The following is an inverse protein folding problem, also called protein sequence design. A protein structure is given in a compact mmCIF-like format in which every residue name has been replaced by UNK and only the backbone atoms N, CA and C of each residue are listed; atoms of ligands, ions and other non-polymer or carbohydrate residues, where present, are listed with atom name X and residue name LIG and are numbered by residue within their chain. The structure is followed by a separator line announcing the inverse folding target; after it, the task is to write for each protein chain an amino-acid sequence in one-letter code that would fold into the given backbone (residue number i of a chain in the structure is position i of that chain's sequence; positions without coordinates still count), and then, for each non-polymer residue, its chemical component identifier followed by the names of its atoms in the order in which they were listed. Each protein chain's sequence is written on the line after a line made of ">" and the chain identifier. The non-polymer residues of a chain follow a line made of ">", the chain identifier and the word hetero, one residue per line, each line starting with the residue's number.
data_IF_546080500168
#
_entry.id   IF_546080500168
#
_cell.length_a   1.000
_cell.length_b   1.000
_cell.length_c   1.000
_cell.angle_alpha   90.00
_cell.angle_beta   90.00
_cell.angle_gamma   90.00
#
_symmetry.space_group_name_H-M   'P 1'
#
loop_
_entity.id
_entity.type
_entity.pdbx_description
1 polymer ?
#
# COMPACT_ATOMS: atom_id res chain seq x y z
N UNK A 1 -24.86 6.43 22.97
CA UNK A 1 -24.88 7.83 21.90
C UNK A 1 -26.37 7.43 21.54
N UNK A 2 -27.15 8.15 21.72
CA UNK A 2 -28.64 8.33 21.20
C UNK A 2 -29.34 9.58 20.54
N UNK A 3 -28.64 10.12 19.73
CA UNK A 3 -29.26 11.19 18.79
C UNK A 3 -29.99 11.40 17.65
N UNK A 4 -30.94 12.29 17.37
CA UNK A 4 -31.98 12.09 16.43
C UNK A 4 -32.72 11.39 16.93
N UNK A 5 -33.42 10.68 17.75
CA UNK A 5 -34.29 9.42 18.18
C UNK A 5 -35.69 9.82 18.80
N UNK A 6 -35.80 10.98 19.02
CA UNK A 6 -36.96 11.56 19.43
C UNK A 6 -37.33 11.46 20.70
N UNK A 7 -36.09 10.79 21.52
CA UNK A 7 -36.44 10.68 23.22
C UNK A 7 -36.94 11.97 24.14
N UNK A 8 -38.22 11.75 24.74
CA UNK A 8 -38.86 12.59 25.22
C UNK A 8 -39.04 12.02 26.66
N UNK A 9 -38.74 13.40 27.82
CA UNK A 9 -39.15 13.11 28.88
C UNK A 9 -37.71 13.78 29.67
N UNK A 10 -37.36 14.05 31.46
CA UNK A 10 -35.75 14.53 31.72
C UNK A 10 -34.92 13.05 31.79
N UNK A 11 -33.67 13.65 31.97
CA UNK A 11 -32.72 12.82 31.95
C UNK A 11 -32.68 12.77 32.86
N UNK A 12 -32.62 11.37 33.64
CA UNK A 12 -32.25 10.49 34.96
C UNK A 12 -31.01 10.90 35.30
N UNK A 13 -30.84 11.78 37.13
CA UNK A 13 -29.98 11.71 37.28
C UNK A 13 -28.66 10.18 37.83
N UNK A 14 -29.69 9.18 38.16
CA UNK A 14 -28.90 7.78 37.91
C UNK A 14 -27.71 7.43 36.79
N UNK A 15 -28.41 8.07 35.25
CA UNK A 15 -27.21 7.92 34.43
C UNK A 15 -26.41 8.40 34.76
N UNK A 16 -26.17 9.17 34.72
CA UNK A 16 -24.26 9.71 35.39
C UNK A 16 -23.72 9.17 36.39
N UNK A 17 -24.42 8.06 37.27
CA UNK A 17 -23.93 7.64 38.17
C UNK A 17 -23.37 6.13 37.87
N UNK A 18 -23.36 5.91 36.63
CA UNK A 18 -22.73 4.68 35.89
C UNK A 18 -21.41 4.94 35.79
N UNK A 19 -20.59 3.51 36.75
CA UNK A 19 -19.43 3.50 37.33
C UNK A 19 -18.23 3.59 35.96
N UNK A 20 -18.59 3.83 34.54
CA UNK A 20 -17.57 3.44 33.52
C UNK A 20 -18.32 4.71 32.30
N UNK A 21 -19.57 5.38 32.40
CA UNK A 21 -19.57 6.18 31.67
C UNK A 21 -18.44 7.64 31.65
N UNK A 22 -18.21 7.55 30.51
CA UNK A 22 -17.49 8.57 29.78
C UNK A 22 -18.08 9.68 29.10
N UNK A 23 -18.79 9.60 28.15
CA UNK A 23 -19.79 10.17 27.59
C UNK A 23 -21.21 10.06 27.33
N UNK A 24 -21.98 10.92 27.19
CA UNK A 24 -23.65 11.36 26.95
C UNK A 24 -23.65 11.98 26.04
N UNK A 25 -24.24 11.29 24.62
CA UNK A 25 -24.72 12.33 23.89
C UNK A 25 -25.98 11.81 23.35
N UNK A 26 -26.55 12.89 23.57
CA UNK A 26 -28.14 12.95 23.24
C UNK A 26 -28.83 14.19 22.89
N UNK A 27 -28.12 14.70 21.88
CA UNK A 27 -28.38 15.86 21.37
C UNK A 27 -29.33 15.60 20.06
N UNK A 28 -30.43 16.80 19.46
CA UNK A 28 -31.11 16.90 18.73
C UNK A 28 -32.17 15.73 19.32
N UNK A 29 -32.80 15.79 20.77
CA UNK A 29 -34.09 15.09 21.02
C UNK A 29 -34.95 16.13 21.50
N UNK A 30 -35.90 15.50 22.27
CA UNK A 30 -37.27 16.49 22.69
C UNK A 30 -37.30 16.32 24.29
N UNK A 31 -35.84 15.96 24.82
CA UNK A 31 -35.68 15.89 26.47
C UNK A 31 -36.11 17.02 26.81
N UNK A 32 -36.69 17.48 28.11
CA UNK A 32 -37.20 18.33 28.86
C UNK A 32 -36.73 18.34 30.43
N UNK A 33 -37.15 19.57 30.90
CA UNK A 33 -37.26 19.80 32.68
C UNK A 33 -36.10 20.35 32.84
N UNK A 34 -35.47 19.74 34.06
CA UNK A 34 -33.74 20.15 34.28
C UNK A 34 -32.92 19.49 34.40
N UNK A 35 -31.97 19.81 34.10
CA UNK A 35 -30.38 18.86 34.12
C UNK A 35 -29.57 18.51 35.81
N UNK A 36 -29.59 17.32 36.32
CA UNK A 36 -29.17 16.79 37.33
C UNK A 36 -28.16 16.18 37.20
N UNK A 37 -26.69 16.42 37.32
CA UNK A 37 -25.73 15.25 36.80
C UNK A 37 -24.95 14.62 38.28
N UNK A 38 -25.88 15.44 39.44
CA UNK A 38 -25.62 14.71 41.00
C UNK A 38 -24.02 14.89 41.04
N UNK A 39 -24.19 14.42 42.19
CA UNK A 39 -22.90 14.71 42.99
C UNK A 39 -21.97 13.51 43.09
N UNK A 40 -22.96 12.36 42.33
CA UNK A 40 -21.82 11.07 42.53
C UNK A 40 -21.94 10.39 41.14
N UNK A 41 -21.74 11.20 40.45
CA UNK A 41 -21.38 10.82 38.98
C UNK A 41 -20.06 10.26 38.46
N UNK A 42 -19.90 9.63 37.56
CA UNK A 42 -18.71 8.79 37.11
C UNK A 42 -17.73 9.61 37.13
N UNK A 43 -16.24 9.14 37.13
CA UNK A 43 -14.97 9.83 37.46
C UNK A 43 -14.77 9.78 36.23
N UNK A 44 -15.13 9.03 35.41
CA UNK A 44 -14.42 8.99 34.17
C UNK A 44 -15.48 9.74 33.14
N UNK A 45 -16.71 10.41 33.16
CA UNK A 45 -17.51 11.11 32.40
C UNK A 45 -16.69 12.58 32.22
N UNK A 46 -16.51 12.64 30.82
CA UNK A 46 -15.82 13.69 30.19
C UNK A 46 -16.45 14.90 29.36
N UNK A 47 -17.72 14.55 28.83
CA UNK A 47 -19.10 14.94 28.00
C UNK A 47 -20.06 14.25 28.01
N UNK A 48 -20.67 16.03 28.26
CA UNK A 48 -22.64 15.57 28.60
C UNK A 48 -23.15 16.53 27.28
N UNK A 49 -23.24 16.34 26.15
CA UNK A 49 -24.04 17.03 25.04
C UNK A 49 -25.49 16.48 24.39
N UNK A 50 -26.08 17.66 25.44
CA UNK A 50 -27.63 17.68 25.41
C UNK A 50 -27.99 18.96 24.45
N UNK A 51 -27.13 19.17 23.39
CA UNK A 51 -27.50 19.92 22.15
C UNK A 51 -28.62 19.74 21.56
N UNK A 52 -29.29 21.38 21.03
CA UNK A 52 -30.98 20.95 20.66
C UNK A 52 -31.96 20.01 21.10
N UNK A 53 -32.41 20.48 22.47
CA UNK A 53 -32.93 20.03 23.29
C UNK A 53 -34.57 20.51 24.14
N UNK A 54 -35.12 20.67 25.00
CA UNK A 54 -36.15 21.30 25.67
C UNK A 54 -35.71 21.57 27.16
N UNK A 55 -34.11 21.92 27.76
CA UNK A 55 -33.74 21.66 28.74
C UNK A 55 -34.18 23.05 29.26
N UNK A 56 -34.94 23.65 30.40
CA UNK A 56 -35.33 24.62 30.75
C UNK A 56 -34.22 25.20 31.96
N UNK A 57 -33.90 23.91 33.00
CA UNK A 57 -32.61 24.63 33.91
C UNK A 57 -31.40 23.86 33.83
N UNK A 58 -30.54 23.85 34.82
CA UNK A 58 -29.36 22.82 35.01
C UNK A 58 -29.02 23.48 36.62
N UNK A 59 -29.32 21.77 37.38
CA UNK A 59 -29.51 22.25 38.92
C UNK A 59 -27.52 22.40 38.87
N UNK A 60 -27.07 23.85 38.74
CA UNK A 60 -25.56 23.77 39.09
C UNK A 60 -25.39 23.79 40.59
N UNK A 61 -24.81 23.02 41.21
CA UNK A 61 -24.07 22.48 42.26
C UNK A 61 -22.63 23.09 42.20
N UNK A 62 -22.06 24.19 42.51
CA UNK A 62 -20.93 24.84 42.23
C UNK A 62 -19.44 23.57 42.71
N UNK A 63 -18.71 23.29 41.69
CA UNK A 63 -17.68 23.02 41.67
C UNK A 63 -18.16 21.23 41.08
N UNK A 64 -19.42 20.88 41.09
CA UNK A 64 -19.89 19.56 41.38
C UNK A 64 -19.44 19.14 39.62
N UNK A 65 -19.76 19.04 38.30
CA UNK A 65 -19.24 18.94 37.21
C UNK A 65 -18.21 19.95 36.08
N UNK A 66 -17.01 19.68 36.29
CA UNK A 66 -15.83 20.40 35.77
C UNK A 66 -15.51 20.08 34.00
N UNK A 67 -15.96 19.07 33.46
CA UNK A 67 -15.71 18.69 32.29
C UNK A 67 -17.20 19.36 31.36
N UNK A 68 -16.71 18.89 29.92
CA UNK A 68 -17.24 19.69 28.85
C UNK A 68 -19.23 19.32 28.51
N UNK A 69 -19.79 20.16 28.73
CA UNK A 69 -21.43 20.40 28.79
C UNK A 69 -21.98 21.22 28.10
N UNK A 70 -22.43 20.71 26.98
CA UNK A 70 -22.88 21.31 26.11
C UNK A 70 -24.37 21.52 26.12
N UNK A 71 -24.85 22.53 26.18
CA UNK A 71 -26.66 23.02 26.08
C UNK A 71 -26.95 23.83 25.15
N UNK A 72 -26.15 24.24 24.43
CA UNK A 72 -26.40 25.34 23.31
C UNK A 72 -27.86 24.63 22.88
N UNK A 73 -28.83 25.32 22.31
CA UNK A 73 -30.22 24.97 21.49
C UNK A 73 -31.10 24.88 22.21
N UNK A 74 -31.01 24.68 23.40
CA UNK A 74 -32.25 24.48 24.83
C UNK A 74 -32.36 25.77 25.56
N UNK A 75 -34.19 25.96 25.73
CA UNK A 75 -34.51 27.13 26.88
C UNK A 75 -33.30 27.84 27.77
N UNK A 76 -32.48 27.18 28.16
CA UNK A 76 -31.92 27.82 29.39
C UNK A 76 -30.49 28.64 28.84
N UNK A 77 -30.22 28.77 27.21
CA UNK A 77 -29.29 29.25 26.62
C UNK A 77 -29.91 30.13 25.90
N UNK A 78 -31.17 30.97 25.94
CA UNK A 78 -31.99 32.05 25.62
C UNK A 78 -30.92 33.31 25.57
N UNK A 79 -30.14 33.53 26.46
CA UNK A 79 -29.59 34.62 27.51
C UNK A 79 -27.91 34.27 26.74
N UNK A 80 -27.49 33.53 26.47
CA UNK A 80 -25.85 32.62 26.18
C UNK A 80 -25.23 32.97 26.81
N UNK A 81 -25.12 33.67 28.24
CA UNK A 81 -24.19 34.01 29.20
C UNK A 81 -23.33 33.26 29.87
N UNK A 82 -23.88 31.84 29.48
CA UNK A 82 -22.66 30.64 29.91
C UNK A 82 -21.66 29.87 29.13
N UNK A 83 -20.89 29.27 29.48
CA UNK A 83 -19.92 28.28 28.88
C UNK A 83 -20.45 27.08 28.18
N UNK A 84 -21.37 26.62 28.45
CA UNK A 84 -22.20 25.28 28.43
C UNK A 84 -23.04 25.40 26.99
N UNK A 85 -23.52 27.29 27.02
CA UNK A 85 -23.96 27.41 25.88
C UNK A 85 -23.24 27.93 24.31
N UNK A 86 -22.01 27.95 24.57
CA UNK A 86 -21.60 28.06 23.51
C UNK A 86 -20.34 26.62 23.05
N UNK A 87 -21.22 26.35 21.89
CA UNK A 87 -20.04 25.41 21.48
C UNK A 87 -18.44 25.69 21.16
N UNK A 88 -17.40 25.59 22.47
CA UNK A 88 -16.24 25.79 21.74
C UNK A 88 -15.90 24.61 21.04
N UNK A 89 -15.46 25.01 20.01
CA UNK A 89 -14.58 24.32 19.04
C UNK A 89 -13.68 23.60 20.39
N UNK A 90 -13.73 22.31 20.80
CA UNK A 90 -12.37 21.89 21.52
C UNK A 90 -11.56 22.00 20.41
N UNK A 91 -10.71 22.83 20.57
CA UNK A 91 -9.85 23.42 19.73
C UNK A 91 -8.97 21.98 19.57
N UNK A 92 -8.69 21.22 18.43
CA UNK A 92 -7.92 20.42 18.16
C UNK A 92 -6.81 20.20 19.08
N UNK A 93 -7.74 19.56 19.70
CA UNK A 93 -6.86 19.16 21.17
C UNK A 93 -5.85 18.40 20.31
N UNK A 94 -4.25 18.19 20.59
CA UNK A 94 -3.18 18.12 20.47
C UNK A 94 -3.52 16.51 19.95
N UNK A 95 -3.73 15.78 18.57
CA UNK A 95 -3.83 14.62 18.60
C UNK A 95 -3.15 13.38 19.27
N UNK A 96 -3.10 12.84 19.61
CA UNK A 96 -2.02 11.64 20.13
C UNK A 96 -0.80 11.49 19.59
N UNK A 97 0.33 11.63 19.50
CA UNK A 97 1.24 11.11 18.90
C UNK A 97 2.33 10.36 19.41
N UNK A 98 2.59 9.63 19.20
CA UNK A 98 4.04 8.76 19.89
C UNK A 98 5.19 10.06 19.67
N UNK A 99 5.35 10.14 21.06
CA UNK A 99 6.78 11.15 21.55
C UNK A 99 7.77 10.61 21.48
N UNK A 100 8.90 11.28 21.01
CA UNK A 100 10.06 10.48 20.95
C UNK A 100 11.18 10.09 22.04
N UNK A 101 12.11 9.03 21.71
CA UNK A 101 12.68 8.53 23.14
C UNK A 101 13.91 9.27 23.61
N UNK A 102 13.81 9.88 24.40
CA UNK A 102 15.10 10.46 25.07
C UNK A 102 16.08 11.82 24.07
N UNK A 103 15.08 11.39 22.52
CA UNK A 103 16.16 11.99 21.37
C UNK A 103 15.70 13.24 20.89
N UNK A 104 16.54 14.25 20.14
CA UNK A 104 16.14 15.02 19.32
C UNK A 104 15.28 14.73 18.02
N UNK A 105 14.31 14.88 17.00
CA UNK A 105 14.10 14.63 15.87
C UNK A 105 14.60 15.23 15.22
N UNK A 106 15.24 14.53 14.43
CA UNK A 106 16.01 14.72 13.12
C UNK A 106 15.86 15.16 11.76
N UNK A 107 16.17 16.27 11.18
CA UNK A 107 15.15 16.50 9.64
C UNK A 107 15.66 15.61 9.26
N UNK A 108 14.85 14.85 8.23
CA UNK A 108 15.19 13.73 7.81
C UNK A 108 15.17 14.20 5.85
N UNK A 109 15.88 13.50 5.26
CA UNK A 109 15.98 13.48 3.91
C UNK A 109 14.72 13.22 2.67
N UNK A 110 14.47 13.31 2.08
CA UNK A 110 13.15 13.11 0.76
C UNK A 110 11.98 12.16 1.12
N UNK A 111 11.82 11.93 1.55
CA UNK A 111 10.60 11.11 1.68
C UNK A 111 10.64 10.37 3.70
N UNK A 112 11.42 10.57 3.83
CA UNK A 112 11.95 10.06 5.08
C UNK A 112 11.21 9.87 6.76
N UNK A 113 10.88 9.68 7.02
CA UNK A 113 10.50 10.05 8.71
C UNK A 113 11.15 9.78 9.89
N UNK A 114 11.24 10.57 10.90
CA UNK A 114 12.12 10.26 11.86
C UNK A 114 11.22 9.19 12.76
N UNK A 115 11.82 7.85 13.16
CA UNK A 115 11.11 6.97 14.10
C UNK A 115 11.07 7.79 15.48
N UNK A 116 10.44 6.71 16.28
CA UNK A 116 10.52 7.19 17.57
C UNK A 116 12.13 7.19 18.66
N UNK A 117 12.95 6.71 17.88
CA UNK A 117 14.25 6.30 18.28
C UNK A 117 15.10 7.14 17.41
N UNK A 118 14.37 8.63 16.56
CA UNK A 118 15.59 9.10 16.02
C UNK A 118 16.16 8.74 14.47
N UNK A 119 15.95 7.86 14.61
CA UNK A 119 16.36 7.50 13.55
C UNK A 119 15.49 7.40 11.73
N UNK A 120 16.07 8.33 10.88
CA UNK A 120 15.11 8.36 9.58
C UNK A 120 15.01 7.02 8.84
N UNK A 121 13.84 6.86 8.14
CA UNK A 121 13.54 5.60 7.54
C UNK A 121 12.06 5.63 7.01
N UNK A 122 11.79 4.73 6.07
CA UNK A 122 10.30 4.82 5.20
C UNK A 122 9.59 3.59 5.98
N UNK A 123 8.86 4.13 6.91
CA UNK A 123 7.89 3.54 7.10
C UNK A 123 6.94 2.67 6.87
N UNK A 124 6.62 1.35 7.03
CA UNK A 124 5.34 0.58 6.66
C UNK A 124 4.19 1.85 7.29
N UNK A 125 3.36 2.25 6.69
CA UNK A 125 2.70 3.04 6.81
C UNK A 125 0.73 2.34 6.80
N UNK A 126 0.10 3.16 7.45
CA UNK A 126 -1.42 2.97 7.29
C UNK A 126 -1.95 2.99 8.49
N UNK A 127 -3.49 2.43 8.61
CA UNK A 127 -4.89 3.01 9.39
C UNK A 127 -5.16 1.81 10.46
N UNK A 128 -4.76 1.58 11.39
CA UNK A 128 -5.76 1.11 12.13
C UNK A 128 -7.01 0.85 12.33
N UNK A 129 -8.05 0.76 12.21
CA UNK A 129 -9.25 0.60 12.74
C UNK A 129 -10.03 -0.38 13.22
N UNK A 130 -10.77 0.39 14.48
CA UNK A 130 -11.11 -0.30 15.37
C UNK A 130 -12.85 -0.02 15.45
N UNK A 131 -13.30 -1.15 15.25
CA UNK A 131 -14.92 -1.14 15.04
C UNK A 131 -15.53 -0.42 16.31
N UNK A 132 -15.32 -0.94 17.55
CA UNK A 132 -16.38 -1.09 18.59
C UNK A 132 -15.29 -0.93 19.95
N UNK A 133 -14.48 0.08 20.18
CA UNK A 133 -13.76 0.13 21.69
C UNK A 133 -14.54 0.73 22.71
N UNK A 134 -14.32 -0.04 23.51
CA UNK A 134 -15.33 -0.14 24.99
C UNK A 134 -15.16 1.63 25.33
N UNK A 135 -14.69 2.32 25.30
CA UNK A 135 -14.21 3.52 25.34
C UNK A 135 -14.28 5.16 24.45
N UNK A 136 -14.57 5.76 24.90
CA UNK A 136 -14.83 7.17 24.11
C UNK A 136 -14.10 8.43 24.10
N UNK A 137 -13.62 8.31 25.82
CA UNK A 137 -12.29 9.46 25.88
C UNK A 137 -11.10 9.23 24.96
N UNK A 138 -11.05 9.97 23.67
CA UNK A 138 -9.76 9.64 23.45
C UNK A 138 -8.04 10.06 23.78
N UNK A 139 -8.74 11.31 24.66
CA UNK A 139 -7.79 11.96 25.43
C UNK A 139 -6.76 11.68 26.24
N UNK A 140 -7.21 10.25 26.66
CA UNK A 140 -6.79 9.14 27.81
C UNK A 140 -5.46 8.84 27.03
N UNK A 141 -4.29 9.05 27.35
CA UNK A 141 -2.87 8.66 26.59
C UNK A 141 -2.24 6.93 26.58
N UNK A 142 -2.78 6.78 27.84
CA UNK A 142 -2.44 5.21 28.01
C UNK A 142 -3.33 4.50 27.68
N UNK A 143 -4.51 4.27 26.69
CA UNK A 143 -4.88 3.29 25.62
C UNK A 143 -3.28 3.21 24.48
N UNK A 144 -2.86 4.60 24.05
CA UNK A 144 -2.15 4.13 23.09
C UNK A 144 -0.98 3.82 23.19
N UNK A 145 -0.32 4.20 24.68
CA UNK A 145 0.92 3.24 25.21
C UNK A 145 0.60 2.10 25.39
N UNK A 146 -0.38 1.44 26.01
CA UNK A 146 -0.86 0.35 25.84
C UNK A 146 -0.81 -0.80 24.48
N UNK A 147 -1.62 0.25 23.62
CA UNK A 147 -1.51 -0.07 22.37
C UNK A 147 -0.18 -0.71 21.38
N UNK A 148 0.69 0.61 21.26
CA UNK A 148 1.94 0.74 20.94
C UNK A 148 3.07 -0.38 21.89
N UNK A 149 2.91 -0.41 23.41
CA UNK A 149 3.97 -1.58 23.88
C UNK A 149 3.18 -2.94 23.59
N UNK A 150 2.31 -3.15 23.23
CA UNK A 150 1.69 -4.72 22.55
C UNK A 150 2.08 -5.03 20.93
N UNK A 151 2.06 -4.25 20.59
CA UNK A 151 1.92 -4.18 18.98
C UNK A 151 3.83 -4.20 19.17
N UNK A 152 4.88 -3.23 19.60
CA UNK A 152 5.92 -3.96 20.13
C UNK A 152 6.79 -5.04 20.51
N UNK A 153 5.71 -5.60 21.59
CA UNK A 153 5.71 -7.33 22.17
C UNK A 153 5.41 -7.86 20.99
N UNK A 154 4.38 -7.77 19.79
CA UNK A 154 4.06 -8.72 19.02
C UNK A 154 4.91 -9.13 18.10
N UNK A 155 5.37 -8.20 17.60
CA UNK A 155 6.38 -7.58 16.17
C UNK A 155 7.77 -8.80 16.49
N UNK A 156 8.15 -8.28 18.05
CA UNK A 156 9.39 -8.84 18.90
C UNK A 156 9.08 -10.45 19.12
N UNK A 157 7.72 -10.78 19.15
CA UNK A 157 7.41 -11.94 19.61
C UNK A 157 7.53 -13.21 18.24
N UNK A 158 7.16 -12.80 17.46
CA UNK A 158 6.66 -13.06 16.03
C UNK A 158 8.47 -12.93 14.96
N UNK A 159 10.12 -12.33 16.16
CA UNK A 159 10.77 -12.11 15.35
C UNK A 159 11.00 -10.91 14.19
N UNK A 160 10.36 -9.91 14.21
CA UNK A 160 9.78 -9.02 12.77
C UNK A 160 11.10 -8.20 12.40
N UNK A 161 11.41 -7.62 11.58
CA UNK A 161 12.58 -6.86 12.03
C UNK A 161 12.65 -5.43 11.93
N UNK A 162 11.63 -5.29 12.89
CA UNK A 162 11.26 -4.04 13.63
C UNK A 162 11.75 -3.14 14.37
N UNK A 163 12.04 -1.99 14.36
CA UNK A 163 12.77 -1.59 15.53
C UNK A 163 12.42 -0.60 16.71
N UNK A 164 11.21 0.15 16.11
CA UNK A 164 9.79 0.99 16.80
C UNK A 164 8.79 1.43 15.65
N UNK A 165 7.81 1.59 16.42
CA UNK A 165 6.39 1.84 16.32
C UNK A 165 5.42 2.87 16.81
N UNK A 166 5.02 3.64 15.99
CA UNK A 166 4.24 5.12 16.02
C UNK A 166 3.35 4.97 15.97
N UNK A 167 2.04 5.56 16.98
CA UNK A 167 1.27 5.91 16.71
C UNK A 167 0.35 7.08 16.93
N UNK A 168 -0.20 7.20 15.87
CA UNK A 168 -0.67 8.88 16.14
C UNK A 168 -1.98 9.56 15.34
N UNK A 169 -2.63 10.58 15.20
CA UNK A 169 -4.04 10.70 14.94
C UNK A 169 -5.10 10.25 15.26
N UNK A 170 -5.24 9.72 16.80
CA UNK A 170 -6.73 8.85 16.80
C UNK A 170 -7.70 9.69 16.72
N UNK A 171 -8.93 9.42 15.74
CA UNK A 171 -10.20 9.80 15.55
C UNK A 171 -11.17 8.74 15.43
N UNK A 172 -12.37 9.66 15.99
CA UNK A 172 -13.61 8.72 15.89
C UNK A 172 -14.28 9.44 14.12
N UNK A 173 -14.28 8.28 13.10
CA UNK A 173 -14.96 8.52 11.96
C UNK A 173 -16.76 8.79 12.23
N UNK A 174 -17.39 9.12 11.07
CA UNK A 174 -19.27 8.79 11.10
C UNK A 174 -19.41 7.86 11.55
N UNK A 175 -18.93 7.04 11.23
CA UNK A 175 -19.29 5.33 11.82
C UNK A 175 -19.43 5.40 12.98
N UNK A 176 -18.35 5.86 13.93
CA UNK A 176 -18.17 5.46 15.30
C UNK A 176 -16.79 4.54 15.46
N UNK A 177 -16.07 4.17 14.50
CA UNK A 177 -14.80 3.37 14.29
C UNK A 177 -13.76 4.76 14.65
N UNK A 178 -12.85 4.11 15.74
CA UNK A 178 -11.88 4.33 15.82
C UNK A 178 -10.90 4.06 14.85
N UNK A 179 -10.19 5.28 14.23
CA UNK A 179 -9.15 4.95 13.50
C UNK A 179 -7.95 5.60 13.88
N UNK A 180 -6.61 4.90 13.93
CA UNK A 180 -5.85 5.32 14.16
C UNK A 180 -4.57 5.27 13.10
N UNK A 181 -3.61 5.85 13.19
CA UNK A 181 -2.29 5.89 12.10
C UNK A 181 -1.09 5.31 12.99
N UNK A 182 -0.76 3.93 12.28
CA UNK A 182 0.22 3.04 12.49
C UNK A 182 1.17 2.87 11.51
N UNK A 183 2.59 3.58 12.17
CA UNK A 183 4.19 3.50 11.32
C UNK A 183 4.71 2.55 11.77
N UNK A 184 5.43 1.75 11.06
CA UNK A 184 6.40 0.64 12.07
C UNK A 184 7.78 0.91 11.01
N UNK A 185 8.51 0.87 11.82
CA UNK A 185 9.79 1.21 11.58
C UNK A 185 10.97 0.10 11.30
N UNK A 186 11.71 0.19 10.18
CA UNK A 186 12.44 -1.54 10.44
C UNK A 186 13.86 -1.03 10.70
N UNK A 187 14.30 -2.41 11.38
CA UNK A 187 15.52 -2.10 12.10
C UNK A 187 16.88 -3.32 10.88
N UNK A 188 18.07 -2.27 11.09
CA UNK A 188 19.14 -2.39 10.38
C UNK A 188 19.06 -2.19 9.29
N UNK A 189 17.75 -1.42 9.04
CA UNK A 189 17.94 -0.82 7.15
C UNK A 189 16.91 0.40 7.61
N UNK A 190 17.00 1.24 6.13
CA UNK A 190 16.12 2.12 6.07
C UNK A 190 14.81 1.72 5.44
N UNK A 191 14.37 0.69 4.99
CA UNK A 191 13.12 0.39 4.44
C UNK A 191 13.12 -1.39 4.86
N UNK A 192 12.01 -1.76 4.87
CA UNK A 192 11.43 -3.10 4.63
C UNK A 192 11.83 -3.92 3.12
N UNK A 193 12.33 -5.04 3.36
CA UNK A 193 12.17 -6.01 1.83
C UNK A 193 10.51 -6.52 1.83
N UNK A 194 10.69 -7.30 1.13
CA UNK A 194 9.24 -7.59 0.55
C UNK A 194 8.87 -8.40 1.40
N UNK A 195 9.69 -9.69 1.87
CA UNK A 195 9.29 -10.44 3.01
C UNK A 195 8.87 -9.95 4.49
N UNK A 196 9.56 -8.86 4.81
CA UNK A 196 9.31 -7.78 6.19
C UNK A 196 7.82 -7.56 6.06
N UNK A 197 7.53 -6.64 5.01
CA UNK A 197 6.17 -6.42 4.64
C UNK A 197 5.11 -7.40 4.73
N UNK A 198 5.35 -8.47 3.71
CA UNK A 198 4.48 -9.70 3.99
C UNK A 198 4.43 -10.24 4.98
N UNK A 199 5.50 -10.34 6.35
CA UNK A 199 5.01 -10.60 7.51
C UNK A 199 4.39 -9.90 8.79
N UNK A 200 4.94 -8.40 8.57
CA UNK A 200 3.88 -7.35 9.24
C UNK A 200 2.50 -7.38 8.77
N UNK A 201 2.30 -7.24 7.64
CA UNK A 201 1.46 -7.38 7.12
C UNK A 201 -0.16 -8.87 7.30
N UNK A 202 0.64 -9.88 7.82
CA UNK A 202 0.53 -10.81 7.52
C UNK A 202 -0.31 -11.03 9.23
N UNK A 203 0.48 -10.65 10.25
CA UNK A 203 0.46 -10.25 11.74
C UNK A 203 -0.56 -9.35 11.74
N UNK A 204 -0.78 -8.32 11.25
CA UNK A 204 -1.81 -7.39 11.11
C UNK A 204 -3.27 -7.74 10.91
N UNK A 205 -3.26 -8.70 9.80
CA UNK A 205 -4.30 -9.05 9.11
C UNK A 205 -4.86 -10.17 9.36
N UNK A 206 -3.87 -11.64 9.76
CA UNK A 206 -4.57 -12.67 10.42
C UNK A 206 -4.85 -12.30 11.86
N UNK A 207 -4.74 -11.41 11.96
CA UNK A 207 -5.37 -11.48 13.86
C UNK A 207 -4.18 -11.97 14.53
N UNK A 208 -3.08 -12.31 14.38
CA UNK A 208 -2.01 -12.57 15.52
C UNK A 208 -1.96 -11.63 16.01
N UNK A 209 -1.62 -9.69 15.88
CA UNK A 209 -2.04 -9.67 16.63
C UNK A 209 -3.22 -9.14 17.37
N UNK A 210 -3.09 -9.02 18.70
CA UNK A 210 -4.51 -9.19 19.96
C UNK A 210 -4.11 -7.71 20.51
N UNK A 211 -4.97 -6.44 20.19
CA UNK A 211 -5.02 -5.32 20.64
C UNK A 211 -5.76 -5.53 22.33
N UNK A 212 -5.26 -4.61 23.09
CA UNK A 212 -5.71 -4.98 24.87
C UNK A 212 -7.42 -5.16 24.25
N UNK A 213 -7.84 -5.61 25.25
CA UNK A 213 -9.54 -6.13 25.31
C UNK A 213 -10.49 -4.34 25.12
N UNK A 214 -10.11 -3.98 25.04
CA UNK A 214 -10.81 -2.25 25.34
C UNK A 214 -11.21 -1.66 24.05
N UNK A 215 -10.03 -2.39 23.19
CA UNK A 215 -10.26 -1.89 21.85
C UNK A 215 -10.89 -2.27 20.96
N UNK A 216 -11.12 -4.01 21.00
CA UNK A 216 -12.44 -4.65 20.32
C UNK A 216 -11.40 -4.87 19.13
N UNK A 217 -12.81 -5.49 18.12
CA UNK A 217 -12.14 -5.68 17.01
C UNK A 217 -11.33 -4.88 15.95
N UNK A 218 -10.14 -4.94 15.19
CA UNK A 218 -10.07 -4.40 14.43
C UNK A 218 -9.30 -5.17 12.96
N UNK A 219 -9.07 -3.91 11.92
CA UNK A 219 -8.35 -4.51 10.64
C UNK A 219 -7.27 -3.16 10.44
N UNK A 220 -6.51 -3.92 9.60
CA UNK A 220 -5.62 -2.63 9.25
C UNK A 220 -5.80 -2.27 7.96
N UNK A 221 -5.80 -1.09 7.88
CA UNK A 221 -5.40 -0.83 5.78
C UNK A 221 -4.08 -0.43 5.99
N UNK A 222 -3.19 -0.68 4.84
CA UNK A 222 -1.83 -0.12 4.54
C UNK A 222 -2.24 1.06 3.24
N UNK A 223 -1.24 1.90 3.45
CA UNK A 223 -0.96 2.96 2.76
C UNK A 223 -0.20 2.59 1.44
N UNK A 224 -1.28 2.71 0.15
CA UNK A 224 -0.38 2.40 -1.17
C UNK A 224 0.26 3.18 -1.75
N UNK A 225 1.44 3.17 -2.33
CA UNK A 225 2.16 1.66 -2.67
C UNK A 225 3.31 2.10 -1.54
N UNK A 226 3.94 0.92 -1.55
CA UNK A 226 5.41 0.81 -0.69
C UNK A 226 5.88 0.92 -1.61
N UNK A 227 7.27 1.73 -1.46
CA UNK A 227 8.28 2.09 -2.53
C UNK A 227 9.54 0.58 -2.19
N UNK A 228 9.64 -0.14 -2.78
CA UNK A 228 10.73 -0.62 -3.16
C UNK A 228 11.95 -0.84 -3.73
N UNK A 229 13.27 -0.59 -3.56
CA UNK A 229 14.63 -0.94 -4.36
C UNK A 229 13.76 -0.92 -5.82
N UNK A 230 14.01 0.44 -6.63
CA UNK A 230 14.28 1.27 -7.68
C UNK A 230 15.24 0.67 -8.52
N UNK A 231 16.65 0.29 -7.83
CA UNK A 231 17.71 0.25 -8.43
C UNK A 231 17.87 -1.49 -9.49
N UNK A 232 17.47 -2.17 -8.93
CA UNK A 232 17.33 -3.49 -9.62
C UNK A 232 17.02 -3.56 -10.72
N UNK A 233 15.10 -2.90 -11.36
CA UNK A 233 14.60 -2.40 -12.24
C UNK A 233 15.24 -2.08 -13.23
N UNK A 234 16.00 -0.75 -12.52
CA UNK A 234 17.29 -0.14 -13.64
C UNK A 234 18.13 -0.56 -13.95
N UNK A 235 18.53 -1.77 -13.15
CA UNK A 235 20.34 -2.41 -13.37
C UNK A 235 19.55 -3.50 -14.82
N UNK A 236 18.76 -4.22 -14.36
CA UNK A 236 17.79 -5.15 -15.63
C UNK A 236 17.76 -4.68 -16.69
N UNK A 237 17.03 -3.50 -16.54
CA UNK A 237 16.68 -3.13 -18.13
C UNK A 237 17.95 -2.10 -18.78
N UNK A 238 18.61 -1.68 -18.09
CA UNK A 238 20.26 -1.94 -18.66
C UNK A 238 21.06 -2.65 -19.33
N UNK A 239 21.03 -3.45 -18.43
CA UNK A 239 21.92 -4.53 -19.03
C UNK A 239 20.96 -5.31 -19.85
N UNK A 240 19.75 -5.66 -19.98
CA UNK A 240 18.87 -6.19 -20.80
C UNK A 240 18.72 -5.37 -22.18
N UNK A 241 19.49 -4.49 -22.44
CA UNK A 241 19.20 -3.35 -23.22
C UNK A 241 20.55 -3.59 -24.12
N UNK A 242 21.79 -3.50 -23.20
CA UNK A 242 23.11 -3.84 -23.85
C UNK A 242 23.58 -5.04 -24.23
N UNK A 243 22.86 -5.98 -23.54
CA UNK A 243 22.95 -7.37 -24.24
C UNK A 243 22.23 -8.00 -25.47
N UNK A 244 21.05 -7.32 -25.91
CA UNK A 244 20.02 -7.41 -26.94
C UNK A 244 20.80 -6.27 -27.57
N UNK A 245 21.44 -5.57 -27.69
CA UNK A 245 22.36 -4.45 -28.90
C UNK A 245 23.49 -5.44 -29.22
N UNK A 246 24.36 -5.61 -28.21
CA UNK A 246 25.57 -6.90 -28.40
C UNK A 246 24.95 -8.10 -29.75
N UNK A 247 23.43 -8.89 -29.12
CA UNK A 247 23.52 -9.49 -30.00
C UNK A 247 23.26 -9.24 -31.63
N UNK A 248 21.95 -8.29 -31.37
CA UNK A 248 22.02 -7.55 -33.14
C UNK A 248 23.21 -6.82 -33.59
N UNK A 249 24.41 -6.86 -33.09
CA UNK A 249 25.63 -6.51 -34.01
C UNK A 249 26.13 -7.94 -34.24
N UNK A 250 26.59 -9.08 -33.36
CA UNK A 250 26.63 -10.03 -33.45
C UNK A 250 25.83 -10.75 -34.55
N UNK A 251 24.90 -10.55 -34.70
CA UNK A 251 23.82 -11.11 -35.76
C UNK A 251 23.97 -10.33 -37.26
N UNK A 252 24.23 -8.99 -37.16
CA UNK A 252 24.66 -7.82 -37.97
C UNK A 252 26.17 -8.71 -38.92
N UNK A 253 26.75 -8.82 -37.76
CA UNK A 253 28.32 -9.55 -38.49
C UNK A 253 28.40 -10.71 -39.16
N UNK A 254 27.65 -11.45 -38.28
CA UNK A 254 27.14 -13.23 -38.76
C UNK A 254 27.10 -12.75 -40.64
N UNK A 255 25.81 -11.72 -40.44
CA UNK A 255 25.34 -11.71 -42.10
C UNK A 255 26.12 -11.09 -43.07
N UNK A 256 27.11 -9.96 -42.53
CA UNK A 256 27.64 -9.66 -43.37
C UNK A 256 29.03 -10.50 -43.72
N UNK A 257 29.25 -11.49 -42.65
CA UNK A 257 30.38 -12.19 -42.98
C UNK A 257 29.72 -13.27 -43.97
N UNK A 258 28.32 -13.89 -43.96
CA UNK A 258 28.17 -15.16 -44.95
C UNK A 258 27.86 -14.32 -46.42
N UNK A 259 27.35 -13.15 -46.07
CA UNK A 259 27.24 -12.19 -47.25
C UNK A 259 28.51 -11.90 -48.10
N UNK A 260 29.31 -11.88 -47.78
CA UNK A 260 30.56 -11.83 -47.65
C UNK A 260 31.43 -12.89 -48.61
N UNK A 261 30.69 -14.10 -47.99
CA UNK A 261 31.82 -15.77 -48.30
C UNK A 261 30.56 -15.65 -49.73
N UNK A 262 29.31 -15.37 -49.66
CA UNK A 262 28.65 -15.87 -50.55
C UNK A 262 29.10 -15.34 -52.20
N UNK A 263 29.28 -14.00 -51.28
CA UNK A 263 29.79 -13.05 -53.11
C UNK A 263 31.40 -13.62 -53.84
N UNK A 264 32.08 -14.05 -52.34
CA UNK A 264 33.24 -14.64 -52.91
C UNK A 264 33.61 -16.00 -53.86
N UNK A 265 32.45 -16.87 -53.02
CA UNK A 265 31.70 -17.78 -53.62
C UNK A 265 31.62 -17.79 -55.40
N UNK A 266 30.69 -16.77 -55.45
CA UNK A 266 30.29 -15.96 -56.73
C UNK A 266 31.21 -15.65 -57.37
N UNK A 267 32.16 -14.86 -57.38
CA UNK A 267 33.12 -14.74 -58.07
C UNK A 267 34.39 -15.11 -58.25
N UNK A 268 34.41 -16.45 -57.33
CA UNK A 268 35.04 -18.10 -57.65
C UNK A 268 34.38 -18.96 -59.02
N UNK A 269 33.29 -18.58 -58.90
CA UNK A 269 32.86 -19.18 -60.07
C UNK A 269 33.15 -18.85 -61.08
N UNK A 270 33.78 -19.94 -62.40
CA UNK A 270 34.81 -19.85 -63.17
C UNK A 270 34.06 -19.67 -64.41
N UNK A 271 32.70 -19.34 -64.01
CA UNK A 271 31.83 -20.14 -65.54
C UNK A 271 30.35 -19.23 -65.57
N UNK A 272 30.26 -17.86 -64.84
CA UNK A 272 29.40 -16.64 -64.55
C UNK A 272 29.70 -16.10 -65.58
N UNK A 273 29.58 -16.11 -66.92
CA UNK A 273 29.77 -14.52 -67.62
C UNK A 273 29.22 -15.13 -68.90
N UNK A 274 27.68 -14.74 -69.37
CA UNK A 274 27.71 -15.12 -70.68
C UNK A 274 27.61 -13.43 -71.23
N UNK A 275 28.07 -13.69 -72.71
CA UNK A 275 28.24 -12.53 -73.28
C UNK A 275 26.59 -12.53 -74.05
N UNK A 276 25.80 -11.17 -73.42
CA UNK A 276 24.25 -11.35 -73.78
C UNK A 276 24.46 -10.34 -75.01
N UNK A 277 25.28 -10.37 -75.92
CA UNK A 277 25.39 -9.57 -77.32
C UNK A 277 26.22 -10.22 -78.39
N UNK A 278 25.39 -11.35 -79.07
CA UNK A 278 25.21 -11.89 -80.14
C UNK A 278 23.89 -12.30 -80.35
N UNK A 279 23.60 -11.48 -81.23
CA UNK A 279 22.16 -11.44 -82.06
C UNK A 279 22.05 -12.58 -82.85
N UNK A 280 20.84 -13.06 -83.35
CA UNK A 280 20.47 -13.26 -84.21
C UNK A 280 20.37 -15.25 -84.37
N UNK A 281 19.11 -15.84 -83.72
CA UNK A 281 18.89 -16.90 -84.66
C UNK A 281 19.38 -17.96 -85.02
N UNK A 282 20.39 -18.13 -83.94
CA UNK A 282 21.65 -19.72 -83.97
C UNK A 282 21.08 -20.86 -83.24
N UNK A 283 20.75 -21.94 -83.66
CA UNK A 283 21.12 -22.98 -82.52
C UNK A 283 21.89 -23.40 -81.06
N UNK A 284 21.84 -23.04 -80.58
CA UNK A 284 22.83 -22.38 -78.99
C UNK A 284 23.38 -23.98 -79.10
N UNK A 285 24.92 -23.54 -80.02
CA UNK A 285 26.13 -25.21 -80.07
C UNK A 285 26.36 -24.80 -78.51
N UNK A 286 27.15 -26.33 -78.15
CA UNK A 286 27.84 -26.58 -76.95
C UNK A 286 29.40 -26.41 -77.30
N UNK A 287 29.56 -25.29 -76.29
CA UNK A 287 30.98 -24.76 -76.43
C UNK A 287 31.86 -25.69 -75.33
N UNK A 288 31.15 -26.75 -74.61
CA UNK A 288 32.60 -27.36 -73.85
C UNK A 288 30.95 -28.48 -73.10
N UNK A 289 31.80 -29.52 -72.24
CA UNK A 289 31.47 -29.85 -71.09
C UNK A 289 30.66 -29.07 -69.84
N UNK A 290 29.10 -29.38 -69.94
CA UNK A 290 28.36 -28.82 -68.76
C UNK A 290 28.97 -29.17 -67.82
N UNK A 291 29.50 -28.67 -66.63
CA UNK A 291 29.36 -28.99 -64.94
C UNK A 291 28.17 -28.84 -64.25
N UNK A 292 27.58 -29.34 -63.37
CA UNK A 292 26.45 -29.17 -62.81
C UNK A 292 26.93 -29.55 -61.63
N UNK A 293 26.44 -28.18 -60.69
CA UNK A 293 26.85 -28.70 -59.12
C UNK A 293 26.17 -29.74 -58.22
N UNK A 294 26.63 -30.37 -57.58
CA UNK A 294 26.35 -31.52 -57.00
C UNK A 294 25.24 -31.39 -55.99
N UNK A 295 24.57 -30.20 -55.60
CA UNK A 295 23.39 -29.93 -54.80
C UNK A 295 22.38 -29.24 -56.20
N UNK A 296 22.92 -29.30 -57.87
CA UNK A 296 21.75 -28.48 -58.45
C UNK A 296 21.58 -30.17 -58.79
N UNK A 297 22.74 -31.23 -59.22
CA UNK A 297 22.44 -32.70 -59.29
C UNK A 297 21.45 -32.94 -58.47
N UNK A 298 21.83 -33.19 -57.26
CA UNK A 298 21.03 -33.77 -56.29
C UNK A 298 20.02 -33.44 -55.85
N UNK A 299 19.18 -32.05 -56.62
CA UNK A 299 18.42 -31.08 -56.58
C UNK A 299 17.04 -31.83 -57.55
N UNK A 300 17.96 -32.30 -59.33
CA UNK A 300 16.78 -32.35 -59.92
C UNK A 300 16.74 -33.79 -60.45
N UNK A 301 17.57 -34.90 -59.33
CA UNK A 301 17.46 -35.73 -59.06
C UNK A 301 16.79 -36.55 -58.32
N UNK A 302 16.15 -35.69 -57.51
CA UNK A 302 15.40 -35.61 -55.87
C UNK A 302 16.28 -37.01 -55.55
N UNK A 303 17.25 -36.45 -54.88
CA UNK A 303 18.67 -37.02 -53.72
C UNK A 303 19.16 -38.30 -54.66
N UNK A 304 18.98 -38.39 -56.06
CA UNK A 304 19.02 -40.10 -56.81
C UNK A 304 17.97 -40.93 -55.90
N UNK A 305 16.91 -41.06 -56.16
CA UNK A 305 15.96 -41.78 -55.32
C UNK A 305 16.01 -43.04 -56.41
N UNK A 306 15.98 -44.48 -55.38
CA UNK A 306 15.93 -45.39 -56.58
C UNK A 306 14.62 -45.30 -57.09
N UNK A 307 13.20 -45.15 -56.80
CA UNK A 307 12.17 -44.81 -57.68
C UNK A 307 12.29 -44.31 -58.75
N UNK A 308 13.30 -43.30 -59.33
CA UNK A 308 13.80 -43.03 -60.92
C UNK A 308 14.80 -43.92 -61.51
N UNK A 309 15.19 -44.88 -60.72
CA UNK A 309 16.24 -45.28 -61.37
C UNK A 309 15.80 -46.23 -62.49
N UNK A 310 15.97 -46.22 -64.09
CA UNK A 310 15.77 -46.52 -65.55
C UNK A 310 16.55 -47.68 -65.62
N UNK A 311 17.59 -48.55 -64.76
CA UNK A 311 17.76 -49.46 -65.41
C UNK A 311 19.72 -49.44 -64.31
N UNK A 312 20.18 -51.04 -64.31
CA UNK A 312 21.43 -50.94 -63.79
C UNK A 312 22.51 -51.70 -64.53
N UNK A 313 23.86 -51.44 -65.11
CA UNK A 313 24.28 -51.57 -65.81
C UNK A 313 25.75 -52.16 -65.30
N UNK A 314 26.79 -52.54 -65.71
CA UNK A 314 28.48 -52.89 -65.48
C UNK A 314 29.21 -51.76 -64.61
N UNK A 315 28.66 -50.10 -65.15
CA UNK A 315 29.24 -48.99 -64.67
C UNK A 315 28.35 -48.45 -64.18
N UNK A 316 27.30 -48.96 -63.45
CA UNK A 316 26.15 -48.49 -61.86
C UNK A 316 24.98 -48.17 -62.76
N UNK A 317 24.67 -47.45 -61.64
CA UNK A 317 22.82 -47.62 -61.63
C UNK A 317 22.50 -45.55 -62.35
N UNK A 318 21.59 -46.23 -63.21
CA UNK A 318 21.22 -44.96 -64.04
C UNK A 318 19.32 -44.25 -63.66
#
# INVERSE_FOLDING_TARGET
>A
MMENTQLEGQVPVSLFSLPNLQTVVLRNNKLNGDLDIGTNYSNDLQLVDLLNNSIGGYVDKPGVYNKTLILMGNPICANNDKTYCMVSQSNNGQSYSTPSNNCQPISCSLAQVSSPNCICAYPYSGTLVFRAPSFSDLGNLSYYIDLRANLTNTFQSQKLPVDSVSLSNPYKDSSEQLEISLQVFPSGQDRFNETGISLIAFVLSNQIFKPPDFFGPFYFRANAPYEFYTGIIIGAAAGGTVLLLLLLLAGVYAFRQKRRAERASDQLNPFANWDLNSGSGGIPQLKGARCFSFEELKKYTNKFSEANSIGSGGYGKV
#
